data_IF_965720666581
#
_entry.id   IF_965720666581
#
_cell.length_a   1.000
_cell.length_b   1.000
_cell.length_c   1.000
_cell.angle_alpha   90.00
_cell.angle_beta   90.00
_cell.angle_gamma   90.00
#
_symmetry.space_group_name_H-M   'P 1'
#
loop_
_entity.id
_entity.type
_entity.pdbx_description
1 polymer ?
#
# COMPACT_ATOMS: atom_id res chain seq x y z
N UNK A 1 -3.05 -9.56 -13.92
CA UNK A 1 -2.28 -7.77 -14.07
C UNK A 1 -1.70 -7.60 -12.95
N UNK A 2 -0.68 -7.03 -13.43
CA UNK A 2 0.18 -6.55 -12.64
C UNK A 2 -0.43 -5.64 -10.88
N UNK A 3 0.37 -6.20 -9.83
CA UNK A 3 -0.14 -4.84 -8.43
C UNK A 3 1.00 -4.03 -8.28
N UNK A 4 -0.04 -2.68 -8.61
CA UNK A 4 0.73 -1.31 -8.30
C UNK A 4 0.18 -0.53 -7.85
N UNK A 5 0.58 0.50 -7.32
CA UNK A 5 -0.44 1.64 -6.59
C UNK A 5 -1.94 1.68 -7.43
N UNK A 6 -1.61 2.56 -8.46
CA UNK A 6 -2.97 2.51 -9.00
C UNK A 6 -3.78 1.15 -9.14
N UNK A 7 -3.52 -0.05 -9.12
CA UNK A 7 -4.51 -1.14 -9.52
C UNK A 7 -4.83 -1.73 -8.30
N UNK A 8 -4.22 -1.74 -6.92
CA UNK A 8 -4.42 -1.54 -5.79
C UNK A 8 -5.04 -0.57 -4.87
N UNK A 9 -5.12 0.60 -5.45
CA UNK A 9 -6.26 1.67 -5.32
C UNK A 9 -7.72 1.06 -5.79
N UNK A 10 -7.71 0.52 -7.12
CA UNK A 10 -9.12 0.85 -7.66
C UNK A 10 -9.03 -0.91 -7.28
N UNK A 11 -8.82 -1.97 -7.07
CA UNK A 11 -9.53 -2.93 -6.39
C UNK A 11 -10.15 -2.56 -4.95
N UNK A 12 -9.32 -1.90 -4.15
CA UNK A 12 -10.01 -1.59 -2.71
C UNK A 12 -10.76 -0.67 -3.09
N UNK A 13 -11.04 0.51 -3.93
CA UNK A 13 -12.11 1.12 -4.31
C UNK A 13 -13.33 0.58 -4.74
N UNK A 14 -13.31 -0.63 -5.58
CA UNK A 14 -14.59 -1.19 -6.23
C UNK A 14 -15.00 -2.52 -4.94
N UNK A 15 -14.34 -2.50 -3.87
CA UNK A 15 -14.91 -3.12 -3.03
C UNK A 15 -15.32 -2.44 -1.66
N UNK A 16 -15.00 -1.05 -1.77
CA UNK A 16 -15.53 -0.23 -1.14
C UNK A 16 -15.00 0.17 0.44
N UNK A 17 -13.41 -0.51 0.21
CA UNK A 17 -12.85 -0.14 1.11
C UNK A 17 -11.73 0.38 1.29
N UNK A 18 -11.46 1.51 0.44
CA UNK A 18 -10.42 2.36 0.06
C UNK A 18 -10.90 3.87 0.79
N UNK A 19 -10.76 4.35 1.35
CA UNK A 19 -11.27 5.64 2.04
C UNK A 19 -10.33 6.99 1.70
N UNK A 20 -9.31 6.90 1.36
CA UNK A 20 -8.37 7.56 0.92
C UNK A 20 -6.88 7.95 0.46
N UNK A 21 -6.57 7.97 -0.63
CA UNK A 21 -5.05 7.91 -1.38
C UNK A 21 -4.35 8.96 -0.66
N UNK A 22 -2.90 8.67 -0.04
CA UNK A 22 -2.26 9.95 0.29
C UNK A 22 -0.61 9.53 -0.39
N UNK A 23 -0.77 10.53 -1.08
CA UNK A 23 0.28 11.11 -2.23
C UNK A 23 0.79 12.06 -2.14
N UNK A 24 2.18 12.42 -2.08
CA UNK A 24 3.28 13.01 -2.05
C UNK A 24 2.65 14.60 -0.83
N UNK A 25 2.38 13.84 0.04
CA UNK A 25 1.65 14.61 0.82
C UNK A 25 0.65 15.36 0.60
N UNK A 26 -0.20 14.41 -0.29
CA UNK A 26 -2.00 15.14 -0.83
C UNK A 26 -2.61 14.36 -0.54
N UNK A 27 -3.78 14.43 -0.22
CA UNK A 27 -4.74 13.20 0.13
C UNK A 27 -5.93 13.48 -0.98
N UNK A 28 -6.33 12.34 -1.61
CA UNK A 28 -7.13 12.64 -2.61
C UNK A 28 -7.87 10.93 -2.50
N UNK A 29 -8.89 10.83 -3.70
CA UNK A 29 -9.90 9.91 -3.40
C UNK A 29 -9.03 8.79 -4.63
N UNK A 30 -8.32 8.86 -5.38
CA UNK A 30 -7.79 8.02 -6.18
C UNK A 30 -6.37 8.69 -6.64
N UNK A 31 -5.51 7.61 -7.23
CA UNK A 31 -3.91 7.58 -7.39
C UNK A 31 -3.81 8.52 -8.78
N UNK A 32 -3.15 9.47 -8.30
CA UNK A 32 -2.70 10.23 -9.93
C UNK A 32 -2.76 9.70 -11.30
N UNK A 33 -2.57 9.69 -12.50
CA UNK A 33 -2.34 9.22 -13.81
C UNK A 33 -0.85 9.53 -13.95
N UNK A 34 0.27 8.60 -13.33
CA UNK A 34 1.52 9.28 -13.52
C UNK A 34 2.10 7.85 -13.87
N UNK A 35 3.14 7.69 -14.36
CA UNK A 35 3.87 6.19 -14.99
C UNK A 35 4.67 5.77 -13.93
N UNK A 36 4.85 6.43 -13.10
CA UNK A 36 5.67 6.04 -11.91
C UNK A 36 4.78 5.43 -10.86
N UNK A 37 3.50 5.66 -10.94
CA UNK A 37 2.42 4.71 -9.91
C UNK A 37 2.08 3.70 -10.35
N UNK A 38 2.62 2.69 -11.56
CA UNK A 38 2.29 2.20 -12.64
C UNK A 38 3.29 1.22 -12.21
N UNK A 39 4.58 1.14 -11.18
CA UNK A 39 5.31 0.17 -11.33
C UNK A 39 4.90 -0.94 -10.52
N UNK A 40 5.26 -2.13 -11.12
CA UNK A 40 4.63 -3.65 -9.90
C UNK A 40 5.65 -3.40 -8.83
N UNK A 41 4.34 -3.63 -7.49
CA UNK A 41 5.30 -3.98 -6.21
C UNK A 41 6.19 -5.62 -6.23
N UNK A 42 6.95 -5.25 -5.98
CA UNK A 42 8.00 -6.24 -5.77
C UNK A 42 7.50 -7.57 -4.80
N UNK A 43 6.50 -7.64 -3.71
CA UNK A 43 6.14 -8.23 -2.53
C UNK A 43 5.29 -7.39 -2.00
N UNK A 44 4.19 -8.36 -1.56
CA UNK A 44 2.99 -7.75 -0.37
C UNK A 44 4.01 -8.02 0.99
N UNK A 45 3.41 -7.23 2.21
CA UNK A 45 4.17 -8.04 3.34
C UNK A 45 3.19 -7.06 4.54
N UNK A 46 3.13 -7.63 5.17
CA UNK A 46 2.57 -7.37 6.52
C UNK A 46 3.83 -7.35 7.66
N UNK A 47 4.56 -7.46 7.52
CA UNK A 47 6.00 -7.64 8.55
C UNK A 47 6.87 -6.66 8.32
N UNK A 48 7.42 -5.63 9.04
CA UNK A 48 8.47 -4.40 9.04
C UNK A 48 9.62 -4.93 8.91
N UNK A 49 10.14 -5.89 9.13
CA UNK A 49 11.03 -6.60 8.72
C UNK A 49 11.47 -7.16 7.66
N UNK A 50 10.75 -7.41 6.67
CA UNK A 50 10.92 -7.84 5.76
C UNK A 50 10.47 -7.37 4.54
N UNK A 51 10.49 -6.02 5.01
CA UNK A 51 9.82 -4.50 3.59
C UNK A 51 11.50 -4.44 2.97
N UNK A 52 11.36 -4.41 1.66
CA UNK A 52 12.99 -5.17 0.87
C UNK A 52 12.32 -3.68 -0.39
N UNK A 53 12.83 -3.36 -1.32
CA UNK A 53 12.94 -2.77 -2.35
C UNK A 53 11.35 -2.68 -3.31
N UNK A 54 10.30 -2.40 -3.52
CA UNK A 54 9.40 -1.97 -4.23
C UNK A 54 8.42 -3.25 -3.13
N UNK A 55 8.32 -3.17 -1.80
CA UNK A 55 7.37 -3.54 -1.48
C UNK A 55 6.10 -2.58 -0.91
N UNK A 56 4.71 -3.76 -0.83
CA UNK A 56 3.87 -2.98 -0.65
C UNK A 56 3.49 -2.93 0.99
N UNK A 57 3.73 -2.80 2.21
CA UNK A 57 3.61 -3.56 3.46
C UNK A 57 1.71 -2.44 3.76
N UNK A 58 1.27 -3.97 4.26
CA UNK A 58 -0.12 -3.73 5.11
C UNK A 58 0.01 -3.49 6.28
N UNK A 59 -0.13 -2.14 7.23
CA UNK A 59 -0.53 -2.43 8.56
C UNK A 59 -1.20 -2.74 9.02
N UNK A 60 -1.73 -4.06 9.64
CA UNK A 60 -2.97 -4.75 10.42
C UNK A 60 -2.58 -4.54 11.71
N UNK A 61 -3.74 -5.25 12.39
CA UNK A 61 -3.69 -5.40 13.94
C UNK A 61 -3.52 -4.12 14.72
N UNK A 62 -2.36 -4.40 15.56
CA UNK A 62 -1.70 -3.34 16.45
C UNK A 62 -0.34 -2.55 15.79
N UNK A 63 -0.84 -2.30 15.05
CA UNK A 63 0.60 -1.48 14.25
C UNK A 63 0.92 -0.07 15.23
N UNK A 64 2.04 0.19 14.94
CA UNK A 64 2.52 1.48 15.83
C UNK A 64 3.06 2.07 14.60
N UNK A 65 3.32 3.47 14.83
CA UNK A 65 4.16 4.74 13.79
C UNK A 65 5.77 4.04 14.10
N UNK A 66 5.99 3.71 15.37
CA UNK A 66 7.62 3.41 15.03
C UNK A 66 8.37 2.72 14.54
N UNK A 67 7.19 1.36 14.08
CA UNK A 67 7.70 0.44 13.19
C UNK A 67 8.11 0.57 11.45
N UNK A 68 7.84 1.95 11.30
CA UNK A 68 7.87 2.21 10.07
C UNK A 68 9.16 3.05 10.07
N UNK A 69 9.39 3.72 10.94
CA UNK A 69 11.00 3.96 10.90
C UNK A 69 11.62 3.77 10.56
N UNK A 70 12.69 4.45 9.63
CA UNK A 70 13.48 3.95 8.36
C UNK A 70 13.23 3.24 7.33
N UNK A 71 11.66 3.11 7.00
CA UNK A 71 10.95 1.43 6.24
C UNK A 71 11.50 2.22 5.03
N UNK A 72 11.68 3.93 4.18
CA UNK A 72 11.52 4.37 3.42
C UNK A 72 12.88 4.30 2.69
N UNK A 73 14.28 4.30 3.70
CA UNK A 73 15.61 3.67 3.69
C UNK A 73 15.56 2.06 2.97
N UNK A 74 14.63 1.75 3.10
CA UNK A 74 14.37 0.50 2.61
C UNK A 74 14.43 -0.43 1.38
N UNK A 75 13.50 1.03 1.09
CA UNK A 75 12.74 0.72 -0.58
C UNK A 75 11.30 0.73 -0.54
N UNK A 76 10.44 0.91 0.55
CA UNK A 76 9.35 0.89 0.71
C UNK A 76 8.49 1.61 -0.27
N UNK A 77 7.41 0.56 -1.39
CA UNK A 77 6.75 1.57 -2.17
C UNK A 77 5.53 2.33 -2.09
N UNK A 78 4.75 1.28 -0.59
CA UNK A 78 3.95 1.51 -0.44
C UNK A 78 3.16 1.05 0.72
N UNK A 79 1.91 1.77 1.45
CA UNK A 79 1.26 0.97 2.62
C UNK A 79 0.29 1.10 2.41
N UNK A 80 -0.34 0.00 3.15
CA UNK A 80 -2.28 0.14 3.14
C UNK A 80 -2.38 0.57 4.99
N UNK A 81 -2.99 1.02 5.44
CA UNK A 81 -3.20 1.22 6.68
C UNK A 81 -4.47 1.46 6.78
N UNK A 82 -5.36 1.72 8.24
CA UNK A 82 -6.70 2.46 8.46
C UNK A 82 -6.29 3.66 9.23
N UNK A 83 -4.87 4.06 9.19
CA UNK A 83 -4.82 5.38 9.68
C UNK A 83 -2.91 6.16 9.02
N UNK A 84 -3.10 7.45 8.51
CA UNK A 84 -2.23 8.30 8.09
C UNK A 84 -0.86 8.18 8.81
N UNK A 85 0.08 7.74 7.99
CA UNK A 85 1.33 7.28 8.50
C UNK A 85 2.35 8.64 7.86
N UNK A 86 1.52 9.74 6.77
CA UNK A 86 2.71 10.52 5.85
C UNK A 86 3.44 11.26 6.98
N UNK A 87 3.05 11.25 7.80
CA UNK A 87 4.48 12.14 9.46
C UNK A 87 5.84 10.64 9.06
N UNK A 88 5.35 10.03 9.39
CA UNK A 88 7.06 8.91 9.49
C UNK A 88 7.27 8.64 8.13
N UNK A 89 6.48 8.42 7.19
CA UNK A 89 6.87 7.81 5.97
C UNK A 89 6.33 8.86 4.90
N UNK A 90 7.65 8.62 3.83
CA UNK A 90 7.64 9.38 2.59
C UNK A 90 6.59 8.79 1.76
N UNK A 91 6.49 7.29 1.59
CA UNK A 91 5.87 6.41 0.44
C UNK A 91 4.14 6.68 0.72
N UNK A 92 3.67 6.65 -0.64
CA UNK A 92 1.92 6.77 -0.39
C UNK A 92 1.82 5.77 0.14
N UNK A 93 0.64 5.97 0.31
CA UNK A 93 -0.48 5.58 1.49
C UNK A 93 -2.17 5.06 1.38
N UNK A 94 -2.50 3.93 1.25
CA UNK A 94 -3.82 3.38 0.97
C UNK A 94 -4.41 3.32 1.83
N UNK A 95 -5.42 4.38 2.13
CA UNK A 95 -6.24 4.34 3.60
C UNK A 95 -7.77 3.50 3.62
N UNK A 96 -7.87 2.35 4.30
CA UNK A 96 -8.60 1.84 4.29
C UNK A 96 -9.49 1.50 5.64
N UNK A 97 -10.89 0.79 5.68
CA UNK A 97 -11.45 0.33 6.91
C UNK A 97 -11.20 -0.07 7.44
N UNK A 98 -10.76 -1.34 6.56
CA UNK A 98 -10.25 -2.91 7.39
C UNK A 98 -8.54 -3.26 6.47
N UNK A 99 -7.98 -3.39 7.38
CA UNK A 99 -5.96 -3.57 6.35
C UNK A 99 -5.91 -4.91 6.10
N UNK A 100 -6.97 -5.89 7.20
CA UNK A 100 -7.05 -7.57 6.67
C UNK A 100 -8.11 -7.82 5.48
N UNK A 101 -8.57 -7.08 5.42
CA UNK A 101 -9.87 -7.80 3.84
C UNK A 101 -9.01 -7.02 2.88
N UNK A 102 -7.93 -5.80 3.13
CA UNK A 102 -7.15 -5.19 2.25
C UNK A 102 -6.27 -5.99 1.57
N UNK A 103 -5.63 -6.96 2.87
CA UNK A 103 -4.30 -7.92 2.28
C UNK A 103 -4.90 -8.77 1.79
N UNK A 104 -5.70 -9.70 1.68
CA UNK A 104 -6.46 -10.84 1.40
C UNK A 104 -6.83 -10.19 -0.13
N UNK A 105 -7.41 -9.32 -0.30
CA UNK A 105 -7.80 -8.86 -1.61
C UNK A 105 -6.66 -8.58 -2.73
N UNK A 106 -5.73 -7.55 -1.95
CA UNK A 106 -4.27 -7.73 -2.80
C UNK A 106 -3.58 -8.46 -2.86
N UNK A 107 -3.38 -9.78 -1.90
CA UNK A 107 -2.40 -11.01 -2.02
C UNK A 107 -3.12 -11.69 -3.09
N UNK A 108 -4.30 -11.37 -3.28
CA UNK A 108 -4.89 -12.55 -4.20
C UNK A 108 -4.49 -11.83 -6.19
N UNK A 109 -4.38 -10.69 -6.11
CA UNK A 109 -3.97 -10.17 -7.43
C UNK A 109 -2.01 -10.49 -7.73
N UNK A 110 -1.65 -10.53 -6.73
CA UNK A 110 0.37 -11.32 -6.52
C UNK A 110 0.07 -11.88 -6.78
N UNK A 111 -0.96 -13.43 -6.21
CA UNK A 111 -0.78 -14.39 -6.11
C UNK A 111 -1.09 -15.09 -7.30
N UNK A 112 -1.88 -14.23 -8.01
CA UNK A 112 -3.01 -15.21 -9.37
C UNK A 112 -1.57 -15.64 -10.63
N UNK A 113 -2.20 -16.26 -11.17
CA UNK A 113 -1.29 -16.92 -12.22
C UNK A 113 -1.43 -15.89 -13.58
N UNK A 114 -0.69 -15.59 -13.84
CA UNK A 114 -0.64 -15.09 -15.22
C UNK A 114 -0.63 -16.10 -16.41
N UNK A 115 -1.83 -15.79 -17.01
CA UNK A 115 -2.18 -16.50 -17.77
C UNK A 115 -2.02 -16.03 -18.71
#
# INVERSE_FOLDING_TARGET
>A
MPLTLRTAARLLSDHGLLREVIHDDRWMMQVPDDPADDVPFSAITYDTRTVGGGSLLVCKGRFRPEYLDGLDGRGLAAYVADTDYSAVVDAPGLIVDDPRKALSLVARLLSEPLE
#
